data_IF_307266093936
#
_entry.id   IF_307266093936
#
_cell.length_a   1.000
_cell.length_b   1.000
_cell.length_c   1.000
_cell.angle_alpha   90.00
_cell.angle_beta   90.00
_cell.angle_gamma   90.00
#
_symmetry.space_group_name_H-M   'P 1'
#
loop_
_entity.id
_entity.type
_entity.pdbx_description
1 polymer ?
#
# COMPACT_ATOMS: atom_id res chain seq x y z
N UNK A 1 -4.92 -8.05 -40.40
CA UNK A 1 -4.40 -7.39 -39.29
C UNK A 1 -5.70 -7.23 -38.09
N UNK A 2 -5.96 -8.15 -37.24
CA UNK A 2 -6.70 -8.20 -36.61
C UNK A 2 -6.68 -7.30 -35.33
N UNK A 3 -7.36 -5.86 -34.98
CA UNK A 3 -6.45 -5.07 -33.78
C UNK A 3 -7.82 -5.71 -32.51
N UNK A 4 -7.00 -6.24 -31.73
CA UNK A 4 -7.70 -7.01 -31.01
C UNK A 4 -7.67 -5.28 -29.84
N UNK A 5 -9.20 -4.90 -29.98
CA UNK A 5 -8.68 -3.67 -29.05
C UNK A 5 -9.67 -4.73 -27.28
N UNK A 6 -8.27 -4.70 -26.53
CA UNK A 6 -8.82 -4.56 -25.36
C UNK A 6 -9.14 -3.67 -24.64
N UNK A 7 -10.19 -3.25 -24.36
CA UNK A 7 -11.15 -2.91 -23.44
C UNK A 7 -11.39 -3.06 -21.96
N UNK A 8 -9.45 -3.64 -21.57
CA UNK A 8 -9.95 -3.26 -20.57
C UNK A 8 -10.86 -2.22 -19.22
N UNK A 9 -11.64 -2.77 -19.03
CA UNK A 9 -12.50 -2.20 -18.16
C UNK A 9 -11.68 -1.72 -16.74
N UNK A 10 -11.01 -0.61 -16.77
CA UNK A 10 -10.06 -0.81 -15.37
C UNK A 10 -11.26 -0.76 -13.98
N UNK A 11 -10.70 -1.60 -13.69
CA UNK A 11 -11.47 -1.99 -12.28
C UNK A 11 -10.51 -1.00 -11.61
N UNK A 12 -11.70 -0.36 -11.17
CA UNK A 12 -11.00 0.99 -9.95
C UNK A 12 -10.78 0.48 -8.71
N UNK A 13 -10.56 -1.19 -8.45
CA UNK A 13 -10.85 -1.47 -6.77
C UNK A 13 -9.08 -1.80 -6.85
N UNK A 14 -7.94 -1.26 -6.04
CA UNK A 14 -7.01 -1.41 -5.30
C UNK A 14 -6.49 -2.77 -5.07
N UNK A 15 -6.04 -3.81 -5.21
CA UNK A 15 -5.41 -4.88 -4.71
C UNK A 15 -3.98 -5.02 -3.79
N UNK A 16 -2.83 -4.05 -4.45
CA UNK A 16 -2.00 -4.08 -3.76
C UNK A 16 -1.17 -2.56 -4.25
N UNK A 17 -0.58 -2.13 -3.69
CA UNK A 17 0.58 -0.85 -3.81
C UNK A 17 1.67 -0.73 -2.91
N UNK A 18 2.88 -0.53 -3.77
CA UNK A 18 3.89 -0.23 -2.67
C UNK A 18 3.95 1.43 -2.03
N UNK A 19 4.31 1.10 -1.30
CA UNK A 19 4.41 2.71 -0.34
C UNK A 19 6.08 2.81 0.45
N UNK A 20 6.13 3.61 0.97
CA UNK A 20 6.87 3.66 2.09
C UNK A 20 5.89 4.35 3.73
N UNK A 21 6.73 3.58 4.63
CA UNK A 21 5.89 3.39 5.86
C UNK A 21 6.55 4.97 6.59
N UNK A 22 4.96 5.77 7.25
CA UNK A 22 5.69 7.09 7.84
C UNK A 22 5.82 6.72 9.28
N UNK A 23 5.05 5.70 10.23
CA UNK A 23 4.76 5.79 11.64
C UNK A 23 4.10 3.85 11.70
N UNK A 24 4.62 3.23 13.17
CA UNK A 24 4.16 2.26 13.14
C UNK A 24 3.65 2.08 14.62
N UNK A 25 2.40 1.72 14.81
CA UNK A 25 1.84 1.53 15.77
C UNK A 25 1.06 -0.35 16.36
N UNK A 26 0.67 -0.70 17.65
CA UNK A 26 0.91 -1.81 17.81
C UNK A 26 -0.49 -2.75 16.59
N UNK A 27 -1.47 -2.10 16.47
CA UNK A 27 -2.68 -2.68 15.52
C UNK A 27 -2.62 -1.86 14.28
N UNK A 28 -1.70 -1.02 14.32
CA UNK A 28 -1.90 -0.17 12.68
C UNK A 28 -0.67 0.67 12.07
N UNK A 29 -0.44 0.62 10.80
CA UNK A 29 0.83 1.21 9.99
C UNK A 29 0.09 2.80 9.63
N UNK A 30 0.83 3.94 9.36
CA UNK A 30 0.83 4.30 8.69
C UNK A 30 1.71 4.59 7.96
N UNK A 31 0.61 5.12 6.38
CA UNK A 31 1.95 5.07 5.40
C UNK A 31 1.38 5.86 4.38
N UNK A 32 2.94 6.53 3.26
CA UNK A 32 2.11 7.13 2.10
C UNK A 32 1.44 6.89 1.21
N UNK A 33 -0.11 7.26 0.49
CA UNK A 33 -0.92 6.89 -0.33
C UNK A 33 -1.11 7.86 -1.14
N UNK A 34 0.00 9.03 -1.37
CA UNK A 34 -0.18 10.05 -1.99
C UNK A 34 -0.91 9.65 -3.65
N UNK A 35 0.34 9.00 -4.00
CA UNK A 35 0.61 7.94 -5.58
C UNK A 35 -0.73 7.62 -6.02
N UNK A 36 -1.29 6.66 -5.12
CA UNK A 36 -2.55 6.11 -5.14
C UNK A 36 -3.73 6.95 -5.50
N UNK A 37 -3.52 7.73 -4.46
CA UNK A 37 -5.33 8.81 -4.22
C UNK A 37 -4.73 9.75 -5.78
N UNK A 38 -3.84 10.21 -6.01
CA UNK A 38 -3.14 10.88 -7.42
C UNK A 38 -3.53 10.08 -8.77
N UNK A 39 -3.33 9.03 -8.47
CA UNK A 39 -3.55 8.16 -9.78
C UNK A 39 -4.49 8.36 -10.80
N UNK A 40 -4.10 8.78 -11.76
CA UNK A 40 -5.16 9.38 -12.69
C UNK A 40 -5.46 10.86 -13.16
N UNK A 41 -5.25 11.30 -11.55
CA UNK A 41 -5.42 12.88 -11.76
C UNK A 41 -4.50 13.64 -12.55
N UNK A 42 -5.15 14.92 -13.45
CA UNK A 42 -4.86 15.92 -14.13
C UNK A 42 -3.56 16.79 -13.49
N UNK A 43 -4.33 16.85 -12.26
CA UNK A 43 -3.32 17.79 -11.15
C UNK A 43 -3.17 17.00 -9.67
N UNK A 44 -2.33 16.64 -9.48
CA UNK A 44 -2.22 16.07 -8.21
C UNK A 44 -1.98 17.25 -7.18
N UNK A 45 -3.08 17.03 -6.14
CA UNK A 45 -2.89 18.09 -5.36
C UNK A 45 -0.90 18.21 -4.46
N UNK A 46 -0.76 19.60 -3.96
CA UNK A 46 0.50 19.17 -3.41
C UNK A 46 0.58 19.28 -1.81
N UNK A 47 -0.86 18.59 -1.60
CA UNK A 47 -1.08 17.76 -0.01
C UNK A 47 -0.67 16.31 -0.43
N UNK A 48 0.11 15.83 0.88
CA UNK A 48 0.68 14.46 0.79
C UNK A 48 -0.29 14.29 1.38
N UNK A 49 -0.88 12.52 0.87
CA UNK A 49 -2.14 11.71 1.84
C UNK A 49 -1.28 10.96 2.57
N UNK A 50 -1.64 10.62 4.02
CA UNK A 50 -1.45 9.60 4.70
C UNK A 50 -2.30 8.67 5.12
N UNK A 51 -2.21 7.41 4.67
CA UNK A 51 -3.50 6.35 4.85
C UNK A 51 -2.91 5.37 6.08
N UNK A 52 -3.95 5.01 6.78
CA UNK A 52 -4.06 4.36 7.90
C UNK A 52 -4.54 2.36 7.65
N UNK A 53 -2.96 1.93 7.54
CA UNK A 53 -3.61 0.68 7.35
C UNK A 53 -3.50 -0.30 8.79
N UNK A 54 -4.61 -1.04 8.88
CA UNK A 54 -5.20 -2.22 10.15
C UNK A 54 -4.82 -3.10 10.02
N UNK A 55 -4.25 -3.62 10.98
CA UNK A 55 -3.53 -5.04 11.34
C UNK A 55 -3.93 -5.32 12.09
N UNK A 56 -4.49 -7.13 12.05
CA UNK A 56 -4.92 -8.09 12.71
C UNK A 56 -4.25 -9.08 12.61
N UNK A 57 -4.32 -10.18 13.68
CA UNK A 57 -4.16 -12.18 13.72
C UNK A 57 -3.79 -12.63 12.31
N UNK A 58 -4.35 -11.99 11.33
CA UNK A 58 -4.43 -12.77 9.99
C UNK A 58 -3.54 -12.14 8.74
N UNK A 59 -3.09 -10.87 9.36
CA UNK A 59 -1.98 -9.92 8.73
C UNK A 59 -0.83 -10.99 8.59
N UNK A 60 -0.11 -11.09 7.20
CA UNK A 60 1.19 -11.58 7.10
C UNK A 60 1.80 -10.90 6.88
N UNK A 61 3.17 -11.16 7.47
CA UNK A 61 4.85 -10.08 7.41
C UNK A 61 5.72 -11.01 6.82
N UNK A 62 6.38 -10.44 5.33
CA UNK A 62 7.24 -11.33 4.74
C UNK A 62 8.35 -10.38 3.84
N UNK A 63 9.31 -10.73 3.81
CA UNK A 63 10.17 -10.21 3.24
C UNK A 63 9.95 -10.42 1.04
N UNK A 64 10.40 -9.99 0.50
CA UNK A 64 10.46 -10.28 -1.05
C UNK A 64 10.93 -11.70 -1.20
N UNK A 65 11.47 -12.62 -0.79
CA UNK A 65 11.24 -13.98 -0.68
C UNK A 65 11.39 -14.64 0.12
N UNK A 66 9.76 -14.49 0.38
CA UNK A 66 9.12 -14.80 1.18
C UNK A 66 9.15 -15.39 2.51
N UNK A 67 10.20 -14.68 3.26
CA UNK A 67 10.69 -15.35 4.83
C UNK A 67 9.75 -14.73 5.17
N UNK A 68 9.47 -15.27 6.38
CA UNK A 68 8.47 -14.64 7.77
C UNK A 68 9.22 -13.57 8.38
N UNK A 69 8.24 -12.87 8.30
CA UNK A 69 8.42 -11.13 9.58
C UNK A 69 7.89 -11.41 10.66
N UNK A 70 8.35 -10.47 11.22
CA UNK A 70 6.73 -9.92 12.40
C UNK A 70 6.98 -8.45 12.40
N UNK A 71 6.55 -7.90 12.95
CA UNK A 71 6.04 -6.42 12.87
C UNK A 71 7.03 -5.40 13.47
N UNK A 72 7.67 -6.30 14.46
CA UNK A 72 9.40 -5.62 15.33
C UNK A 72 10.46 -5.25 14.34
N UNK A 73 10.31 -6.11 12.65
CA UNK A 73 10.75 -6.33 11.81
C UNK A 73 11.23 -4.65 10.28
N UNK A 74 10.00 -4.14 10.74
CA UNK A 74 9.27 -3.51 10.33
C UNK A 74 9.78 -1.43 11.10
N UNK A 75 10.02 -0.56 10.33
CA UNK A 75 10.68 0.85 11.17
C UNK A 75 9.89 2.12 9.69
N UNK A 76 10.04 2.91 10.38
CA UNK A 76 9.60 4.22 9.47
C UNK A 76 10.81 4.40 9.02
N UNK A 77 10.39 4.47 7.36
CA UNK A 77 11.12 5.16 6.04
C UNK A 77 11.00 3.56 5.51
N UNK A 78 10.65 2.47 5.91
CA UNK A 78 10.48 1.15 4.72
C UNK A 78 10.20 1.24 3.52
N UNK A 79 10.69 0.76 2.67
CA UNK A 79 9.67 0.68 1.39
C UNK A 79 9.15 -0.58 1.74
N UNK A 80 7.75 -0.71 1.63
CA UNK A 80 6.73 -2.04 1.36
C UNK A 80 5.98 -1.98 0.40
N UNK A 81 5.39 -3.39 -0.09
CA UNK A 81 4.21 -3.42 -0.76
C UNK A 81 3.15 -4.00 0.31
N UNK A 82 2.03 -3.36 0.35
CA UNK A 82 0.36 -3.57 0.53
C UNK A 82 -0.12 -4.57 0.12
N UNK A 83 -0.75 -5.82 0.35
CA UNK A 83 -1.69 -6.02 -0.04
C UNK A 83 -3.37 -6.52 0.75
N UNK A 84 -4.09 -5.89 0.13
CA UNK A 84 -5.26 -5.19 0.72
C UNK A 84 -6.06 -6.80 0.83
N UNK A 85 -6.94 -7.22 2.36
CA UNK A 85 -7.91 -7.76 2.13
C UNK A 85 -8.86 -7.99 1.53
N UNK A 86 -9.35 -7.08 1.22
CA UNK A 86 -10.07 -6.50 -0.13
C UNK A 86 -10.31 -5.65 -0.72
N UNK A 87 -9.89 -6.25 -1.83
CA UNK A 87 -9.51 -5.18 -3.18
C UNK A 87 -10.69 -3.99 -3.16
N UNK A 88 -10.50 -2.37 -3.08
CA UNK A 88 -11.80 -1.47 -3.03
C UNK A 88 -10.74 0.10 -2.89
N UNK A 89 -11.34 0.84 -3.44
CA UNK A 89 -11.05 2.36 -4.18
C UNK A 89 -10.60 2.27 -2.67
N UNK A 90 -8.94 3.54 -3.13
CA UNK A 90 -8.54 4.66 -2.06
C UNK A 90 -8.51 5.87 -2.91
N UNK A 91 -9.15 6.41 -1.26
CA UNK A 91 -9.83 7.87 -1.76
C UNK A 91 -9.86 9.18 -0.93
N UNK A 92 -8.99 10.41 -1.03
CA UNK A 92 -8.87 11.44 -0.06
C UNK A 92 -10.41 11.18 1.03
N UNK A 93 -11.31 10.78 1.04
CA UNK A 93 -12.37 10.57 1.93
C UNK A 93 -12.08 8.68 2.34
N UNK A 94 -11.66 7.89 1.83
CA UNK A 94 -11.97 6.81 2.25
C UNK A 94 -10.14 6.63 2.10
N UNK A 95 -9.33 6.74 3.45
CA UNK A 95 -7.69 5.98 3.87
C UNK A 95 -7.54 5.12 4.81
N UNK A 96 -8.49 4.39 5.28
CA UNK A 96 -8.33 3.42 6.69
C UNK A 96 -9.27 1.96 5.92
N UNK A 97 -7.84 1.44 5.84
CA UNK A 97 -8.10 -0.12 5.19
C UNK A 97 -7.31 -1.70 5.75
N UNK A 98 -8.33 -2.85 6.03
CA UNK A 98 -7.24 -4.23 6.31
C UNK A 98 -6.13 -4.68 5.16
N UNK A 99 -6.04 -4.92 5.82
CA UNK A 99 -4.68 -5.37 4.77
C UNK A 99 -4.48 -7.13 5.10
N UNK A 100 -3.92 -8.38 3.99
CA UNK A 100 -4.09 -9.40 3.93
C UNK A 100 -2.19 -9.22 4.50
N UNK A 101 -1.74 -8.70 3.93
CA UNK A 101 0.00 -8.64 3.72
C UNK A 101 0.19 -7.59 3.38
N UNK A 102 1.98 -7.49 4.27
CA UNK A 102 3.09 -6.58 4.32
C UNK A 102 4.27 -6.88 4.13
N UNK A 103 4.55 -6.45 3.10
CA UNK A 103 5.84 -6.92 2.19
C UNK A 103 6.92 -6.26 2.16
N UNK A 104 8.12 -6.75 3.06
CA UNK A 104 9.25 -5.60 3.16
C UNK A 104 10.19 -5.64 1.75
N UNK A 105 10.31 -4.53 0.82
CA UNK A 105 11.15 -4.63 -0.10
C UNK A 105 12.43 -4.44 0.31
N UNK A 106 12.67 -3.15 0.62
CA UNK A 106 13.77 -2.24 1.46
C UNK A 106 13.98 -1.72 2.61
N UNK A 107 15.16 -2.04 3.20
CA UNK A 107 15.20 -1.04 4.21
C UNK A 107 15.35 0.44 4.51
N UNK A 108 15.07 1.09 5.35
CA UNK A 108 15.49 2.02 5.45
C UNK A 108 16.69 2.84 5.18
N UNK A 109 16.63 3.27 3.53
CA UNK A 109 17.37 4.14 3.03
C UNK A 109 18.05 5.38 4.04
N UNK A 110 18.89 5.13 4.84
CA UNK A 110 19.92 6.49 5.64
C UNK A 110 20.78 7.27 4.89
N UNK A 111 20.52 7.90 4.10
CA UNK A 111 20.48 9.43 3.41
C UNK A 111 22.01 10.21 4.67
#
# INVERSE_FOLDING_TARGET
MLIMLLITSACNSLSSFNTTIDSISKNEIVVNCSDVINKGKKQANSIGYLCTVDINKSTVFKDISDNPLTLEDFSSGNLIRIVLSTPQPISEKNRRFEVAEIILIKDKVIE
#
